data_IF_728005585214
#
_entry.id   IF_728005585214
#
_cell.length_a   1.000
_cell.length_b   1.000
_cell.length_c   1.000
_cell.angle_alpha   90.00
_cell.angle_beta   90.00
_cell.angle_gamma   90.00
#
_symmetry.space_group_name_H-M   'P 1'
#
loop_
_entity.id
_entity.type
_entity.pdbx_description
1 polymer ?
#
# COMPACT_ATOMS: atom_id res chain seq x y z
N UNK A 1 29.15 -82.32 19.64
CA UNK A 1 29.12 -81.15 20.09
C UNK A 1 29.66 -80.34 19.39
N UNK A 2 28.24 -79.18 19.25
CA UNK A 2 28.58 -78.78 17.95
C UNK A 2 27.81 -77.33 18.65
N UNK A 3 29.02 -76.19 18.37
CA UNK A 3 28.68 -74.61 18.99
C UNK A 3 27.93 -73.89 17.54
N UNK A 4 26.57 -73.38 18.58
CA UNK A 4 25.46 -72.88 17.40
C UNK A 4 26.10 -70.86 17.63
N UNK A 5 27.09 -70.30 16.96
CA UNK A 5 26.93 -68.85 17.01
C UNK A 5 25.89 -68.23 16.51
N UNK A 6 25.38 -67.38 17.41
CA UNK A 6 24.19 -66.59 17.10
C UNK A 6 24.80 -65.38 16.17
N UNK A 7 24.42 -64.88 14.86
CA UNK A 7 24.26 -64.01 14.28
C UNK A 7 23.37 -62.90 15.00
N UNK A 8 23.89 -61.72 15.36
CA UNK A 8 22.84 -60.63 15.60
C UNK A 8 23.13 -59.70 14.66
N UNK A 9 21.78 -59.33 13.71
CA UNK A 9 21.61 -58.53 13.11
C UNK A 9 20.93 -57.30 13.49
N UNK A 10 22.05 -55.81 13.68
CA UNK A 10 21.55 -54.67 13.97
C UNK A 10 21.08 -54.34 13.16
N UNK A 11 19.96 -54.59 12.98
CA UNK A 11 18.90 -53.05 11.73
C UNK A 11 19.27 -52.02 12.44
N UNK A 12 20.25 -51.05 12.07
CA UNK A 12 19.93 -49.32 12.09
C UNK A 12 19.48 -48.77 11.17
N UNK A 13 18.36 -48.42 11.79
CA UNK A 13 17.28 -47.45 11.14
C UNK A 13 17.67 -46.21 11.07
N UNK A 14 17.92 -45.83 9.76
CA UNK A 14 18.54 -44.53 9.52
C UNK A 14 17.19 -43.71 9.65
N UNK A 15 16.76 -43.60 10.59
CA UNK A 15 15.75 -42.28 10.33
C UNK A 15 16.03 -40.42 10.06
N UNK A 16 15.96 -41.05 8.61
CA UNK A 16 16.39 -39.66 8.01
C UNK A 16 14.72 -38.36 8.63
N UNK A 17 15.18 -37.71 9.35
CA UNK A 17 14.31 -36.38 9.90
C UNK A 17 14.40 -35.14 8.61
N UNK A 18 13.32 -35.50 7.68
CA UNK A 18 13.19 -34.40 6.86
C UNK A 18 13.03 -33.50 7.78
N UNK A 19 14.03 -32.55 8.37
CA UNK A 19 13.34 -31.39 8.79
C UNK A 19 13.12 -30.25 7.61
N UNK A 20 12.17 -30.25 7.24
CA UNK A 20 11.25 -29.29 6.24
C UNK A 20 11.26 -28.02 6.27
N UNK A 21 12.64 -27.87 6.51
CA UNK A 21 12.63 -25.74 6.66
C UNK A 21 11.31 -25.46 5.50
N UNK A 22 10.35 -25.28 6.57
CA UNK A 22 9.04 -24.42 6.04
C UNK A 22 10.21 -22.72 6.77
N UNK A 23 10.72 -22.20 5.20
CA UNK A 23 10.91 -21.44 4.84
C UNK A 23 9.65 -20.57 5.45
N UNK A 24 9.70 -20.16 6.44
CA UNK A 24 8.99 -18.54 6.90
C UNK A 24 9.32 -17.44 5.83
N UNK A 25 8.17 -17.58 4.69
CA UNK A 25 7.89 -16.71 3.52
C UNK A 25 8.29 -15.24 4.31
N UNK A 26 9.27 -14.86 4.85
CA UNK A 26 9.51 -13.54 5.30
C UNK A 26 8.47 -12.60 4.81
N UNK A 27 7.93 -11.58 5.58
CA UNK A 27 7.13 -11.22 5.30
C UNK A 27 8.00 -9.67 4.44
N UNK A 28 7.48 -10.18 2.77
CA UNK A 28 8.55 -9.52 2.13
C UNK A 28 7.88 -8.24 1.80
N UNK A 29 7.19 -7.44 2.76
CA UNK A 29 6.30 -6.02 2.41
C UNK A 29 7.27 -5.24 2.45
N UNK A 30 8.55 -5.24 3.65
CA UNK A 30 9.44 -4.62 3.82
C UNK A 30 10.77 -4.37 3.15
N UNK A 31 10.73 -5.69 2.42
CA UNK A 31 11.96 -6.18 1.40
C UNK A 31 11.50 -5.23 0.09
N UNK A 32 10.31 -4.88 0.18
CA UNK A 32 9.95 -3.52 -0.87
C UNK A 32 10.28 -2.30 -0.40
N UNK A 33 10.74 -1.84 0.59
CA UNK A 33 11.47 -0.80 1.29
C UNK A 33 12.28 0.01 0.87
N UNK A 34 13.07 -0.50 0.03
CA UNK A 34 14.10 -0.01 -0.73
C UNK A 34 14.11 0.41 -2.20
N UNK A 35 13.61 1.75 -2.47
CA UNK A 35 13.35 2.41 -3.85
C UNK A 35 14.78 2.56 -4.21
N UNK A 36 14.98 2.18 -5.86
CA UNK A 36 15.95 2.23 -6.64
C UNK A 36 15.21 4.00 -6.65
N UNK A 37 16.56 4.54 -7.59
CA UNK A 37 17.18 5.53 -7.25
C UNK A 37 15.87 5.68 -9.36
N UNK A 38 15.86 4.45 -9.57
CA UNK A 38 15.62 4.37 -11.26
C UNK A 38 13.85 4.64 -11.38
N UNK A 39 13.69 5.34 -12.02
CA UNK A 39 11.84 5.35 -12.42
C UNK A 39 11.50 4.16 -12.73
N UNK A 40 10.31 3.94 -12.34
CA UNK A 40 9.21 2.43 -12.92
C UNK A 40 8.53 2.80 -13.37
N UNK A 41 7.81 1.95 -14.09
CA UNK A 41 6.32 2.23 -14.86
C UNK A 41 5.32 0.89 -14.08
N UNK A 42 3.96 1.37 -14.05
CA UNK A 42 2.83 0.52 -14.24
C UNK A 42 3.31 -0.46 -14.44
N UNK A 43 2.49 -1.47 -13.79
CA UNK A 43 2.50 -3.17 -13.68
C UNK A 43 2.60 -3.52 -15.29
N UNK A 44 1.91 -4.80 -15.20
CA UNK A 44 1.23 -5.41 -16.45
C UNK A 44 -0.47 -4.85 -16.86
N UNK A 45 -1.27 -4.53 -15.75
CA UNK A 45 -2.13 -4.69 -15.79
C UNK A 45 -2.40 -2.92 -15.65
N UNK A 46 -1.31 -2.26 -15.32
CA UNK A 46 -1.64 -0.92 -14.78
C UNK A 46 -1.59 -0.30 -14.05
N UNK A 47 -1.24 -0.83 -12.92
CA UNK A 47 -1.21 -0.37 -11.27
C UNK A 47 0.00 -0.15 -10.70
N UNK A 48 -0.32 1.11 -9.95
CA UNK A 48 0.87 1.80 -9.61
C UNK A 48 1.23 1.48 -7.81
N UNK A 49 2.25 0.60 -7.99
CA UNK A 49 3.16 0.20 -6.70
C UNK A 49 3.67 1.07 -5.80
N UNK A 50 4.22 2.16 -6.90
CA UNK A 50 5.61 2.36 -6.23
C UNK A 50 4.95 3.84 -4.92
N UNK A 51 5.44 4.16 -3.57
CA UNK A 51 4.23 4.95 -3.01
C UNK A 51 5.49 5.22 -2.14
N UNK A 52 5.20 6.58 -1.32
CA UNK A 52 5.87 6.78 -0.01
C UNK A 52 4.64 6.93 1.18
N UNK A 53 5.14 6.16 1.88
CA UNK A 53 4.17 5.41 3.00
C UNK A 53 4.31 6.19 4.54
N UNK A 54 3.36 7.33 5.05
CA UNK A 54 3.55 7.35 6.88
C UNK A 54 2.68 6.00 7.33
N UNK A 55 4.21 6.32 8.57
CA UNK A 55 3.85 5.56 9.82
C UNK A 55 2.50 5.91 10.17
N UNK A 56 1.28 4.95 10.61
CA UNK A 56 0.49 4.87 10.74
C UNK A 56 -0.47 5.94 11.79
N UNK A 57 -1.36 6.81 11.55
CA UNK A 57 -1.61 7.69 12.85
C UNK A 57 -2.80 7.61 13.11
N UNK A 58 -2.77 7.29 14.92
CA UNK A 58 -3.41 7.07 15.50
C UNK A 58 -4.66 7.79 15.38
N UNK A 59 -5.83 6.92 14.64
CA UNK A 59 -7.30 7.71 14.67
C UNK A 59 -8.48 6.44 15.37
N UNK A 60 -8.34 6.28 16.72
CA UNK A 60 -9.64 5.09 17.26
C UNK A 60 -10.96 5.52 16.30
N UNK A 61 -11.24 3.96 16.32
CA UNK A 61 -12.55 4.04 16.21
C UNK A 61 -12.70 2.63 16.19
N UNK A 62 -14.59 2.36 16.62
CA UNK A 62 -14.87 1.06 16.75
C UNK A 62 -15.25 0.36 15.68
N UNK A 63 -15.79 0.75 14.72
CA UNK A 63 -16.24 0.35 13.56
C UNK A 63 -16.16 1.11 12.18
N UNK A 64 -16.29 0.02 11.09
CA UNK A 64 -16.13 1.14 9.83
C UNK A 64 -17.88 1.59 9.53
N UNK A 65 -18.91 1.38 10.21
CA UNK A 65 -19.95 2.33 9.90
C UNK A 65 -20.14 3.69 10.30
N UNK A 66 -19.05 4.17 10.67
CA UNK A 66 -18.41 5.40 10.94
C UNK A 66 -18.44 6.29 10.01
N UNK A 67 -17.61 5.41 8.80
CA UNK A 67 -16.90 5.93 7.89
C UNK A 67 -18.00 6.60 6.81
N UNK A 68 -18.91 7.47 7.09
CA UNK A 68 -19.57 8.44 6.24
C UNK A 68 -18.99 9.65 5.74
N UNK A 69 -19.21 10.01 4.45
CA UNK A 69 -18.39 11.14 3.76
C UNK A 69 -18.22 12.59 4.46
N UNK A 70 -19.51 12.38 5.29
CA UNK A 70 -18.98 13.99 6.82
C UNK A 70 -17.90 13.13 7.45
N UNK A 71 -18.09 12.47 8.39
CA UNK A 71 -16.60 11.97 8.53
C UNK A 71 -15.48 11.88 8.38
N UNK A 72 -15.50 11.20 7.07
CA UNK A 72 -14.28 11.29 6.67
C UNK A 72 -13.76 12.51 6.10
N UNK A 73 -14.66 13.60 5.37
CA UNK A 73 -13.99 14.52 5.21
C UNK A 73 -13.29 15.52 6.30
N UNK A 74 -13.98 15.36 7.27
CA UNK A 74 -12.90 15.92 8.43
C UNK A 74 -12.05 15.11 8.90
N UNK A 75 -12.55 14.15 8.96
CA UNK A 75 -10.96 12.76 9.51
C UNK A 75 -9.52 13.20 8.33
N UNK A 76 -10.24 13.32 6.63
CA UNK A 76 -9.15 13.26 6.19
C UNK A 76 -8.31 15.23 5.88
N UNK A 77 -9.42 15.90 5.52
CA UNK A 77 -8.98 17.47 6.05
C UNK A 77 -8.62 17.84 7.19
N UNK A 78 -8.57 17.10 8.13
CA UNK A 78 -7.41 17.65 9.56
C UNK A 78 -5.78 17.30 9.14
N UNK A 79 -5.27 18.81 9.07
CA UNK A 79 -4.09 18.61 9.00
C UNK A 79 -3.20 18.22 10.22
N UNK A 80 -2.64 17.37 10.50
CA UNK A 80 -1.82 16.49 11.22
C UNK A 80 -0.73 16.75 11.39
N UNK A 81 0.06 17.42 10.53
CA UNK A 81 1.50 17.62 10.15
C UNK A 81 1.15 18.91 9.22
N UNK A 82 2.35 19.72 8.80
CA UNK A 82 2.69 20.69 8.05
C UNK A 82 3.20 20.16 6.58
N UNK A 83 2.56 20.39 5.47
CA UNK A 83 2.91 20.50 4.36
C UNK A 83 1.88 19.13 4.04
N UNK A 84 0.98 18.32 4.76
CA UNK A 84 0.63 17.24 4.48
C UNK A 84 -0.34 17.37 3.09
N UNK A 85 -0.87 18.46 2.48
CA UNK A 85 -1.07 18.59 1.05
C UNK A 85 -0.20 18.81 0.25
N UNK A 86 0.72 19.53 0.29
CA UNK A 86 1.58 20.46 -0.44
C UNK A 86 2.97 19.11 -0.63
N UNK A 87 3.57 18.96 0.01
CA UNK A 87 5.09 18.68 -0.04
C UNK A 87 5.33 17.38 -0.39
N UNK A 88 5.72 17.42 -1.22
CA UNK A 88 5.74 15.36 -1.47
C UNK A 88 7.33 15.16 -0.62
N UNK A 89 7.04 14.03 0.52
CA UNK A 89 8.14 13.99 1.10
C UNK A 89 9.71 13.44 0.73
N UNK A 90 10.28 13.08 1.85
CA UNK A 90 11.04 12.53 1.45
C UNK A 90 11.38 10.67 1.97
N UNK A 91 12.24 9.92 1.25
CA UNK A 91 12.40 8.78 1.71
C UNK A 91 12.87 8.98 3.66
N UNK A 92 12.62 8.29 4.58
CA UNK A 92 13.06 8.57 6.00
C UNK A 92 13.19 9.94 6.54
N UNK A 93 11.80 10.82 5.93
CA UNK A 93 11.64 12.11 6.59
C UNK A 93 10.78 11.73 7.49
N UNK A 94 10.72 12.59 8.78
CA UNK A 94 9.98 12.31 9.39
C UNK A 94 8.91 13.60 9.91
N UNK A 95 7.76 13.56 10.30
CA UNK A 95 7.09 14.50 10.80
C UNK A 95 6.57 14.56 12.28
N UNK A 96 5.93 15.51 12.44
CA UNK A 96 6.06 15.62 14.03
C UNK A 96 3.67 15.64 13.82
N UNK A 97 3.13 14.37 14.53
CA UNK A 97 1.59 14.46 14.44
C UNK A 97 1.42 14.16 16.12
N UNK A 98 0.88 15.39 17.04
CA UNK A 98 0.73 15.49 18.05
C UNK A 98 2.07 15.08 18.78
N UNK A 99 2.29 14.37 19.16
CA UNK A 99 3.41 13.91 20.78
C UNK A 99 4.29 12.49 19.61
N UNK A 100 4.06 12.94 18.78
CA UNK A 100 4.62 10.94 17.81
C UNK A 100 5.48 11.66 17.02
N UNK A 101 6.20 11.22 16.46
CA UNK A 101 7.15 11.51 15.37
C UNK A 101 7.18 10.18 14.35
N UNK A 102 6.29 10.28 12.98
CA UNK A 102 6.31 9.45 11.96
C UNK A 102 7.18 10.04 11.09
N UNK A 103 7.89 8.69 10.53
CA UNK A 103 8.32 8.48 9.43
C UNK A 103 7.95 7.95 8.10
N UNK A 104 8.21 8.99 7.00
CA UNK A 104 8.04 8.42 5.68
C UNK A 104 9.26 7.14 4.86
N UNK A 105 8.49 6.31 4.47
CA UNK A 105 9.04 5.19 4.37
C UNK A 105 8.89 5.01 2.71
N UNK A 106 9.81 4.86 1.83
CA UNK A 106 9.74 4.28 0.40
C UNK A 106 9.13 2.67 0.41
N UNK A 107 8.23 3.01 -0.57
CA UNK A 107 7.74 1.15 -0.43
C UNK A 107 7.11 0.91 -1.91
N UNK A 108 7.94 -0.04 -2.75
CA UNK A 108 7.45 -0.76 -4.24
C UNK A 108 6.51 -2.00 -3.46
N UNK A 109 5.47 -2.28 -3.84
CA UNK A 109 4.81 -3.39 -3.55
C UNK A 109 5.08 -4.40 -5.32
N UNK A 110 5.32 -5.83 -4.74
CA UNK A 110 5.05 -6.65 -5.99
C UNK A 110 4.15 -6.83 -6.19
N UNK A 111 2.96 -6.89 -5.42
CA UNK A 111 1.30 -6.78 -5.83
C UNK A 111 0.82 -5.77 -6.65
N UNK A 112 -0.23 -6.04 -7.25
CA UNK A 112 -1.25 -4.88 -7.58
C UNK A 112 -1.63 -3.81 -6.69
N UNK A 113 -2.01 -4.68 -5.39
CA UNK A 113 -2.03 -3.64 -4.31
C UNK A 113 -0.95 -3.58 -2.87
N UNK A 114 -1.55 -2.10 -2.27
CA UNK A 114 -0.10 -1.75 -1.36
C UNK A 114 -0.98 -1.91 -0.13
N UNK A 115 -0.27 -3.04 0.83
CA UNK A 115 -0.64 -3.99 1.97
C UNK A 115 -0.23 -2.91 3.19
N UNK A 116 -1.11 -1.93 3.17
CA UNK A 116 -1.60 -1.29 4.06
C UNK A 116 -1.48 -2.04 5.74
N UNK A 117 -2.13 -2.96 6.17
CA UNK A 117 -1.91 -4.02 7.63
C UNK A 117 -0.55 -4.30 7.73
N UNK A 118 0.03 -5.01 6.20
CA UNK A 118 1.05 -5.64 6.41
C UNK A 118 2.33 -4.66 6.94
N UNK A 119 2.06 -3.39 6.19
CA UNK A 119 3.46 -2.22 5.80
C UNK A 119 3.20 -1.81 7.79
N UNK A 120 1.84 -1.58 8.15
CA UNK A 120 2.05 -1.44 9.64
C UNK A 120 2.60 -2.13 10.71
N UNK A 121 1.81 -3.76 10.58
CA UNK A 121 2.50 -5.04 11.29
C UNK A 121 3.83 -5.19 11.42
N UNK A 122 4.35 -4.72 10.11
CA UNK A 122 5.84 -5.62 9.87
C UNK A 122 6.48 -4.20 11.03
N UNK A 123 6.19 -2.19 10.84
CA UNK A 123 6.97 -1.88 11.57
C UNK A 123 6.38 -2.07 12.75
N UNK A 124 5.66 -2.60 13.33
CA UNK A 124 4.78 -3.00 15.00
C UNK A 124 4.53 -2.04 15.52
N UNK A 125 3.57 -1.16 14.39
CA UNK A 125 2.36 -0.16 15.13
C UNK A 125 1.53 -0.56 15.15
N UNK A 126 0.47 0.29 15.89
CA UNK A 126 -1.31 -0.01 15.63
C UNK A 126 -1.51 -0.48 14.04
N UNK A 127 -2.30 -1.68 13.46
CA UNK A 127 -3.24 -1.99 12.49
C UNK A 127 -4.33 -1.00 12.29
N UNK A 128 -5.13 -1.36 13.56
CA UNK A 128 -6.64 -0.60 13.65
C UNK A 128 -6.98 0.65 14.23
N UNK A 129 -7.89 1.27 13.90
CA UNK A 129 -8.18 2.87 14.60
C UNK A 129 -7.13 4.07 13.91
N UNK A 130 -6.56 3.61 12.96
CA UNK A 130 -5.19 4.28 12.29
C UNK A 130 -5.84 4.95 10.51
N UNK A 131 -5.30 5.80 10.60
CA UNK A 131 -5.41 6.70 9.25
C UNK A 131 -3.61 6.43 8.56
N UNK A 132 -3.90 6.19 7.30
CA UNK A 132 -2.17 6.04 6.80
C UNK A 132 -2.56 7.12 5.26
N UNK A 133 -1.29 7.85 5.48
CA UNK A 133 -0.99 8.69 4.37
C UNK A 133 -0.46 7.87 2.85
N UNK A 134 -0.50 7.79 1.84
CA UNK A 134 -0.17 7.76 0.65
C UNK A 134 0.59 8.73 -0.25
N UNK A 135 1.83 8.64 -0.38
CA UNK A 135 1.83 9.56 -1.93
C UNK A 135 3.05 9.00 -3.00
N UNK A 136 1.96 9.32 -4.27
CA UNK A 136 3.43 9.16 -5.26
C UNK A 136 3.50 10.37 -6.38
N UNK A 137 4.60 10.00 -7.38
CA UNK A 137 4.85 11.02 -8.23
C UNK A 137 4.94 10.10 -9.63
N UNK A 138 3.80 10.64 -10.30
CA UNK A 138 3.55 10.13 -11.82
C UNK A 138 4.04 11.11 -12.59
N UNK A 139 5.24 11.00 -13.66
CA UNK A 139 5.52 11.62 -14.86
C UNK A 139 4.91 11.28 -16.05
N UNK A 140 4.21 12.39 -16.99
CA UNK A 140 3.42 11.98 -18.18
C UNK A 140 4.46 12.44 -19.40
N UNK A 141 4.25 11.99 -20.41
CA UNK A 141 5.42 12.28 -21.64
C UNK A 141 4.69 13.29 -21.91
N UNK A 142 2.96 13.48 -22.07
CA UNK A 142 2.31 14.83 -22.52
C UNK A 142 0.96 15.05 -21.38
N UNK A 143 0.30 15.65 -21.80
CA UNK A 143 -1.34 15.89 -21.58
C UNK A 143 -1.76 14.79 -22.14
N UNK A 144 -2.21 13.92 -20.47
CA UNK A 144 -3.48 12.93 -20.95
C UNK A 144 -4.55 13.36 -20.50
N UNK A 145 -5.54 14.13 -21.42
CA UNK A 145 -7.13 14.46 -20.75
C UNK A 145 -8.04 12.89 -21.07
N UNK A 146 -9.39 13.14 -20.38
CA UNK A 146 -10.08 12.39 -20.15
C UNK A 146 -10.10 11.16 -19.38
N UNK A 147 -8.72 10.65 -18.51
CA UNK A 147 -8.62 9.67 -18.02
C UNK A 147 -8.98 9.34 -16.84
N UNK A 148 -9.51 8.33 -15.93
CA UNK A 148 -10.01 8.66 -14.84
C UNK A 148 -9.03 7.60 -13.79
N UNK A 149 -8.94 7.84 -12.74
CA UNK A 149 -8.30 7.32 -11.84
C UNK A 149 -9.32 6.13 -10.91
N UNK A 150 -9.20 4.97 -11.05
CA UNK A 150 -9.53 3.77 -10.75
C UNK A 150 -8.79 3.00 -9.28
N UNK A 151 -9.80 2.72 -8.53
CA UNK A 151 -9.07 2.77 -7.08
C UNK A 151 -10.31 1.50 -6.22
N UNK A 152 -9.45 0.82 -6.12
CA UNK A 152 -10.31 -0.34 -4.71
C UNK A 152 -9.57 -0.04 -3.37
N UNK A 153 -10.39 -0.37 -2.06
CA UNK A 153 -9.89 0.10 -0.88
C UNK A 153 -10.26 -1.48 -0.30
N UNK A 154 -9.59 -1.54 0.61
CA UNK A 154 -10.25 -2.07 1.26
C UNK A 154 -10.45 -1.16 3.24
N UNK A 155 -11.22 -0.79 3.39
CA UNK A 155 -11.76 0.42 4.30
C UNK A 155 -11.52 1.50 3.42
N UNK A 156 -12.55 2.71 3.91
CA UNK A 156 -12.60 4.30 3.57
C UNK A 156 -11.34 4.71 3.07
N UNK A 157 -11.13 5.73 2.13
CA UNK A 157 -10.31 6.46 1.59
C UNK A 157 -10.57 7.44 0.25
N UNK A 158 -9.73 8.62 0.65
CA UNK A 158 -9.78 9.54 -0.34
C UNK A 158 -8.25 10.17 -1.33
N UNK A 159 -8.65 10.19 -2.16
CA UNK A 159 -7.73 10.84 -3.30
C UNK A 159 -7.66 12.16 -3.84
N UNK A 160 -6.65 12.60 -4.29
CA UNK A 160 -5.94 14.04 -4.50
C UNK A 160 -5.17 13.76 -5.83
N UNK A 161 -5.83 14.67 -6.67
CA UNK A 161 -4.58 14.47 -7.58
C UNK A 161 -4.01 15.90 -7.95
N UNK A 162 -2.88 16.27 -7.96
CA UNK A 162 -2.02 17.73 -7.40
C UNK A 162 -2.97 18.86 -6.68
N UNK A 163 -3.11 18.19 -5.60
CA UNK A 163 -3.85 18.50 -4.45
C UNK A 163 -5.68 18.88 -4.63
N UNK A 164 -5.81 19.14 -5.49
CA UNK A 164 -7.66 18.65 -5.80
C UNK A 164 -8.03 17.25 -5.27
N UNK A 165 -9.32 17.31 -5.21
CA UNK A 165 -9.79 16.31 -4.62
C UNK A 165 -10.59 15.47 -5.44
N UNK A 166 -9.90 13.89 -6.15
CA UNK A 166 -10.76 13.38 -6.94
C UNK A 166 -11.70 12.24 -6.92
N UNK A 167 -11.56 11.80 -5.56
CA UNK A 167 -12.27 10.03 -5.15
C UNK A 167 -12.35 10.35 -4.19
N UNK A 168 -13.67 9.53 -3.40
CA UNK A 168 -13.94 9.70 -2.00
C UNK A 168 -14.37 8.11 -1.84
N UNK A 169 -14.10 7.21 -1.63
CA UNK A 169 -14.87 5.78 -0.82
C UNK A 169 -14.85 5.68 0.10
N UNK A 170 -16.10 5.64 0.28
CA UNK A 170 -17.01 5.60 2.32
C UNK A 170 -17.45 4.37 2.14
N UNK A 171 -17.52 3.78 3.26
CA UNK A 171 -18.48 3.12 4.25
C UNK A 171 -17.31 1.68 4.51
N UNK A 172 -18.01 0.26 4.70
CA UNK A 172 -17.19 -0.74 5.26
C UNK A 172 -17.18 -1.40 3.63
N UNK A 173 -15.92 -1.16 3.56
CA UNK A 173 -15.28 -1.48 1.76
C UNK A 173 -14.83 -2.45 2.31
N UNK A 174 -14.62 -3.62 0.95
CA UNK A 174 -13.35 -4.77 0.77
C UNK A 174 -12.89 -4.40 -0.35
N UNK A 175 -11.64 -5.04 -0.28
CA UNK A 175 -10.70 -4.58 -1.42
C UNK A 175 -11.45 -5.29 -2.75
N UNK A 176 -11.63 -4.48 -3.69
CA UNK A 176 -12.25 -5.20 -5.31
C UNK A 176 -11.56 -3.98 -6.54
N UNK A 177 -10.75 -4.82 -7.05
CA UNK A 177 -9.87 -4.06 -8.36
C UNK A 177 -11.23 -2.72 -8.63
N UNK A 178 -10.81 -1.69 -9.47
CA UNK A 178 -11.60 -0.97 -10.31
C UNK A 178 -13.24 -0.48 -8.96
N UNK A 179 -13.07 -0.82 -8.39
CA UNK A 179 -14.43 -0.83 -6.91
C UNK A 179 -14.81 1.09 -7.66
N UNK A 180 -14.04 1.71 -7.49
CA UNK A 180 -14.80 3.50 -7.81
C UNK A 180 -13.75 4.10 -8.45
N UNK A 181 -14.24 4.83 -9.22
CA UNK A 181 -13.44 5.68 -10.93
C UNK A 181 -14.01 7.16 -10.78
N UNK A 182 -12.90 7.97 -10.37
CA UNK A 182 -13.03 9.57 -10.41
C UNK A 182 -14.09 9.93 -11.67
N UNK A 183 -14.64 11.30 -11.59
CA UNK A 183 -14.48 12.00 -12.81
C UNK A 183 -13.59 11.83 -13.69
N UNK A 184 -13.77 11.94 -15.31
CA UNK A 184 -12.94 12.62 -16.19
C UNK A 184 -11.88 13.21 -15.63
N UNK A 185 -10.40 13.40 -15.73
CA UNK A 185 -9.21 14.31 -14.95
C UNK A 185 -8.56 14.42 -16.46
N UNK A 186 -7.51 15.36 -15.98
CA UNK A 186 -6.27 15.33 -16.80
C UNK A 186 -5.07 15.39 -16.55
N UNK A 187 -4.35 14.15 -16.69
CA UNK A 187 -2.97 13.83 -16.05
C UNK A 187 -2.14 15.29 -16.96
N UNK A 188 -1.70 16.28 -16.41
CA UNK A 188 -0.72 16.84 -17.24
C UNK A 188 0.60 16.71 -17.42
N UNK A 189 1.27 16.90 -18.38
CA UNK A 189 2.95 16.51 -18.90
C UNK A 189 3.94 16.83 -17.75
N UNK A 190 4.17 16.10 -17.79
CA UNK A 190 5.39 16.14 -16.56
C UNK A 190 5.08 15.27 -15.29
N UNK A 191 5.34 16.32 -14.26
CA UNK A 191 5.40 15.47 -12.32
C UNK A 191 3.45 15.80 -12.44
N UNK A 192 2.73 14.68 -11.90
CA UNK A 192 1.56 15.06 -11.16
C UNK A 192 1.79 13.88 -10.03
N UNK A 193 0.97 14.91 -8.57
CA UNK A 193 1.35 14.08 -7.13
C UNK A 193 -0.20 13.84 -7.21
N UNK A 194 -0.29 12.45 -6.60
CA UNK A 194 -1.33 11.95 -5.72
C UNK A 194 -1.18 11.35 -4.53
N UNK A 195 -2.02 11.97 -3.75
CA UNK A 195 -2.12 11.64 -2.53
C UNK A 195 -3.59 11.14 -2.12
N UNK A 196 -3.24 10.03 -1.25
CA UNK A 196 -4.26 8.82 -0.62
C UNK A 196 -4.04 9.21 1.08
N UNK A 197 -5.19 9.09 1.33
CA UNK A 197 -5.53 9.12 2.40
C UNK A 197 -6.10 7.75 3.07
N UNK A 198 -6.16 6.66 3.76
CA UNK A 198 -7.40 5.35 3.88
C UNK A 198 -6.66 5.31 5.68
N UNK A 199 -8.22 5.23 5.89
CA UNK A 199 -8.92 4.99 7.72
C UNK A 199 -9.35 3.47 7.59
N UNK A 200 -8.63 3.12 8.73
CA UNK A 200 -8.67 1.44 9.02
C UNK A 200 -9.62 1.50 10.12
N UNK A 201 -10.36 0.73 10.62
CA UNK A 201 -11.08 0.38 11.78
C UNK A 201 -11.01 -0.92 11.82
N UNK A 202 -11.75 -1.50 12.58
CA UNK A 202 -11.75 -3.21 12.48
C UNK A 202 -11.03 -4.08 11.17
N UNK A 203 -10.79 -4.53 10.68
CA UNK A 203 -9.96 -5.06 9.46
C UNK A 203 -8.74 -5.08 8.73
N UNK A 204 -8.91 -5.74 7.48
CA UNK A 204 -7.66 -5.35 6.64
C UNK A 204 -7.95 -3.99 6.24
N UNK A 205 -6.19 -3.74 5.94
CA UNK A 205 -6.33 -2.21 4.98
C UNK A 205 -5.45 -2.59 4.11
N UNK A 206 -6.03 -2.01 2.75
CA UNK A 206 -4.81 -2.13 1.28
C UNK A 206 -5.32 -1.26 0.42
N UNK A 207 -5.28 -0.75 -0.73
CA UNK A 207 -5.45 -0.42 -1.69
C UNK A 207 -4.96 -0.52 -2.78
N UNK A 208 -5.24 -0.52 -3.74
CA UNK A 208 -5.10 -0.36 -5.88
C UNK A 208 -5.55 0.69 -6.25
N UNK A 209 -4.80 1.11 -7.53
CA UNK A 209 -4.57 2.12 -7.74
C UNK A 209 -4.68 2.37 -9.21
N UNK A 210 -4.78 2.55 -10.65
CA UNK A 210 -4.78 2.88 -11.93
C UNK A 210 -5.09 3.70 -12.74
N UNK A 211 -4.72 4.31 -13.78
CA UNK A 211 -5.63 5.06 -14.67
C UNK A 211 -6.08 4.51 -15.69
N UNK A 212 -7.34 4.74 -16.18
CA UNK A 212 -8.00 4.00 -17.12
C UNK A 212 -7.87 5.20 -18.18
N UNK A 213 -7.33 5.10 -19.37
CA UNK A 213 -7.91 6.03 -20.66
C UNK A 213 -9.50 6.03 -20.66
N UNK A 214 -9.84 7.11 -21.76
CA UNK A 214 -11.54 7.16 -22.36
C UNK A 214 -11.86 6.06 -22.32
N UNK A 215 -11.07 5.04 -23.03
CA UNK A 215 -11.95 3.61 -23.52
C UNK A 215 -12.05 2.69 -22.45
N UNK A 216 -11.26 2.88 -21.60
CA UNK A 216 -10.85 2.15 -19.83
C UNK A 216 -9.58 1.18 -20.01
N UNK A 217 -8.98 1.27 -21.36
CA UNK A 217 -7.77 0.53 -20.84
C UNK A 217 -6.69 1.39 -20.03
N UNK A 218 -6.34 0.25 -18.87
CA UNK A 218 -4.87 0.61 -18.61
C UNK A 218 -4.34 1.76 -19.04
N UNK A 219 -3.47 2.94 -18.41
CA UNK A 219 -2.55 3.77 -18.94
C UNK A 219 -1.80 3.24 -17.98
N UNK A 220 0.06 2.83 -18.98
CA UNK A 220 1.22 2.44 -19.25
C UNK A 220 2.10 3.36 -18.96
N UNK A 221 2.18 4.49 -20.11
CA UNK A 221 2.62 5.21 -20.76
C UNK A 221 3.42 6.09 -20.12
N UNK A 222 3.22 6.45 -18.78
CA UNK A 222 3.84 6.59 -17.42
C UNK A 222 5.18 6.02 -16.85
N UNK A 223 5.66 7.41 -16.05
CA UNK A 223 6.58 6.69 -14.87
C UNK A 223 6.45 7.11 -13.85
N UNK A 224 6.96 6.26 -12.66
CA UNK A 224 6.34 6.40 -11.20
C UNK A 224 7.74 7.20 -10.62
N UNK A 225 7.95 8.09 -9.86
CA UNK A 225 8.93 8.36 -8.91
C UNK A 225 8.64 8.42 -7.54
N UNK A 226 9.20 9.22 -6.21
CA UNK A 226 9.13 9.37 -5.44
C UNK A 226 9.79 11.04 -4.69
N UNK A 227 10.12 11.81 -6.07
CA UNK A 227 10.94 12.68 -6.26
C UNK A 227 9.79 13.69 -7.14
#
# INVERSE_FOLDING_TARGET
MTSIRKFIFASSLLAALCCGAFAQEGDTALENYFMTSAEVTPDADGFIGRWLLLEPISKPNRTNTVFTDSYLREAFYTEYFPGQFTVVPKPGSKVKVGKQSLTWHAFDSKLYNVKLFRFASNLKTDVYGVLFWAVTVINCPEDMPDVRLSVGSNSASMWWLNGEEVLLLSGDRRMVMDDCMSKRITLKKGKNIIRGAVINGPGMSDFCLRFLDEAGNPVKNITISNK
#
